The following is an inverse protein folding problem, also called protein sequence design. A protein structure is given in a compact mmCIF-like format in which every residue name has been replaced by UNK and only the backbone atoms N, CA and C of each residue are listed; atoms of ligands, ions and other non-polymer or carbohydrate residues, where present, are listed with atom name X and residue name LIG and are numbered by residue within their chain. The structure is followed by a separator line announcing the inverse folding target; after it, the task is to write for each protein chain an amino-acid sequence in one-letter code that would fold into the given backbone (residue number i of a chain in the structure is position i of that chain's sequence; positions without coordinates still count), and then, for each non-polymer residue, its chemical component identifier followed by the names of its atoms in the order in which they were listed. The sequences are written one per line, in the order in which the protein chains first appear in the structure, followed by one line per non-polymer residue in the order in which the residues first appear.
data_IF_892124381962
#
_entry.id   IF_892124381962
#
_cell.length_a   1.000
_cell.length_b   1.000
_cell.length_c   1.000
_cell.angle_alpha   90.00
_cell.angle_beta   90.00
_cell.angle_gamma   90.00
#
_symmetry.space_group_name_H-M   'P 1'
#
loop_
_entity.id
_entity.type
_entity.pdbx_description
1 polymer ?
#
# COMPACT_ATOMS: atom_id res chain seq x y z
N UNK A 1 4.14 -34.64 0.28
CA UNK A 1 3.42 -33.42 0.62
C UNK A 1 2.97 -32.38 -0.75
N UNK A 2 3.77 -32.17 -1.53
CA UNK A 2 3.81 -31.12 -2.62
C UNK A 2 2.63 -31.79 -4.00
N UNK A 3 2.99 -33.05 -3.68
CA UNK A 3 2.02 -33.85 -4.85
C UNK A 3 0.54 -34.20 -4.28
N UNK A 4 0.72 -34.24 -3.21
CA UNK A 4 -0.55 -34.75 -2.35
C UNK A 4 -1.19 -33.47 -2.74
N UNK A 5 -1.06 -32.02 -2.34
CA UNK A 5 -1.97 -30.49 -2.37
C UNK A 5 -2.07 -30.42 -4.00
N UNK A 6 -1.36 -31.22 -5.04
CA UNK A 6 -2.04 -30.81 -6.47
C UNK A 6 -2.62 -32.30 -6.52
N UNK A 7 -2.49 -32.53 -6.17
CA UNK A 7 -3.52 -34.39 -6.61
C UNK A 7 -5.05 -33.59 -5.84
N UNK A 8 -5.11 -32.74 -4.35
CA UNK A 8 -5.86 -32.53 -3.91
C UNK A 8 -7.58 -31.34 -4.99
N UNK A 9 -6.39 -30.39 -5.07
CA UNK A 9 -6.46 -29.71 -6.38
C UNK A 9 -6.59 -29.77 -7.60
N UNK A 10 -6.77 -31.67 -8.01
CA UNK A 10 -7.16 -31.84 -9.74
C UNK A 10 -5.91 -31.08 -11.04
N UNK A 11 -4.41 -30.94 -9.93
CA UNK A 11 -3.36 -30.47 -10.74
C UNK A 11 -2.29 -31.62 -10.95
N UNK A 12 -1.95 -31.52 -12.06
CA UNK A 12 -0.78 -32.39 -12.79
C UNK A 12 0.61 -32.65 -11.79
N UNK A 13 0.73 -33.47 -10.82
CA UNK A 13 1.87 -33.80 -10.03
C UNK A 13 3.07 -33.89 -10.61
N UNK A 14 3.23 -34.30 -11.67
CA UNK A 14 4.32 -34.83 -12.84
C UNK A 14 4.88 -33.11 -13.55
N UNK A 15 3.91 -32.50 -13.84
CA UNK A 15 4.09 -31.15 -14.02
C UNK A 15 4.59 -30.63 -13.37
N UNK A 16 6.33 -29.56 -13.43
CA UNK A 16 6.77 -28.66 -12.51
C UNK A 16 7.56 -27.81 -12.68
N UNK A 17 7.27 -27.17 -13.89
CA UNK A 17 7.57 -26.01 -14.53
C UNK A 17 7.05 -25.10 -14.87
N UNK A 18 5.68 -25.20 -16.06
CA UNK A 18 3.99 -25.17 -15.63
C UNK A 18 3.41 -24.35 -14.74
N UNK A 19 3.44 -23.16 -14.93
CA UNK A 19 2.34 -22.67 -13.53
C UNK A 19 0.63 -23.19 -14.03
N UNK A 20 0.57 -23.53 -12.54
CA UNK A 20 -0.83 -24.34 -12.51
C UNK A 20 -1.50 -23.79 -11.42
N UNK A 21 -2.78 -23.58 -11.61
CA UNK A 21 -3.70 -22.84 -10.58
C UNK A 21 -4.87 -24.04 -9.93
N UNK A 22 -5.19 -24.35 -8.84
CA UNK A 22 -6.33 -25.27 -8.65
C UNK A 22 -6.73 -24.89 -7.01
N UNK A 23 -7.73 -25.58 -7.23
CA UNK A 23 -8.50 -25.11 -5.30
C UNK A 23 -8.61 -26.83 -4.72
N UNK A 24 -9.02 -26.61 -3.48
CA UNK A 24 -9.34 -27.89 -2.85
C UNK A 24 -10.02 -27.18 -1.34
N UNK A 25 -10.85 -27.96 -0.60
CA UNK A 25 -11.44 -27.64 0.21
C UNK A 25 -10.75 -29.20 1.54
N UNK A 26 -10.62 -28.51 2.59
CA UNK A 26 -9.94 -29.39 3.77
C UNK A 26 -10.78 -28.84 5.02
N UNK A 27 -11.00 -29.92 6.21
CA UNK A 27 -11.71 -29.09 7.17
C UNK A 27 -10.78 -29.33 8.21
N UNK A 28 -10.80 -28.28 9.16
CA UNK A 28 -9.96 -28.12 9.93
C UNK A 28 -10.77 -27.24 11.57
N UNK A 29 -10.50 -28.06 12.36
CA UNK A 29 -11.79 -27.52 14.22
C UNK A 29 -12.59 -27.33 13.35
N UNK A 30 -13.46 -28.41 13.01
CA UNK A 30 -14.88 -28.68 12.61
C UNK A 30 -15.60 -27.48 11.34
N UNK A 31 -14.78 -26.78 10.84
CA UNK A 31 -15.01 -25.88 9.98
C UNK A 31 -13.94 -25.96 8.64
N UNK A 32 -14.78 -25.96 7.39
CA UNK A 32 -13.95 -26.13 6.06
C UNK A 32 -13.48 -25.15 5.98
N UNK A 33 -12.65 -25.03 5.04
CA UNK A 33 -11.75 -23.92 4.32
C UNK A 33 -11.29 -23.96 3.04
N UNK A 34 -11.72 -22.94 2.48
CA UNK A 34 -10.85 -23.47 0.96
C UNK A 34 -9.19 -23.15 0.79
N UNK A 35 -9.05 -23.40 0.24
CA UNK A 35 -7.65 -23.04 -0.41
C UNK A 35 -7.41 -23.44 -1.97
N UNK A 36 -6.86 -22.30 -2.16
CA UNK A 36 -6.61 -21.48 -3.60
C UNK A 36 -4.82 -21.78 -3.79
N UNK A 37 -4.23 -22.89 -4.78
CA UNK A 37 -2.97 -23.37 -4.94
C UNK A 37 -2.48 -22.93 -6.17
N UNK A 38 -1.23 -22.36 -6.38
CA UNK A 38 -0.42 -22.05 -7.59
C UNK A 38 0.73 -22.67 -7.42
N UNK A 39 0.74 -23.29 -8.00
CA UNK A 39 2.43 -23.74 -8.29
C UNK A 39 2.88 -23.15 -9.56
N UNK A 40 4.20 -23.26 -9.63
CA UNK A 40 5.22 -23.01 -10.66
C UNK A 40 6.57 -23.13 -10.45
N UNK A 41 7.21 -23.55 -11.30
CA UNK A 41 8.53 -23.91 -11.02
C UNK A 41 10.02 -22.61 -11.23
N UNK A 42 10.35 -22.90 -10.52
CA UNK A 42 11.90 -22.05 -10.36
C UNK A 42 12.80 -22.42 -10.31
N UNK A 43 14.53 -21.55 -10.28
CA UNK A 43 15.43 -22.09 -10.76
C UNK A 43 15.78 -23.24 -9.54
N UNK A 44 15.63 -23.04 -8.83
CA UNK A 44 16.01 -24.00 -7.02
C UNK A 44 14.99 -24.97 -6.83
N UNK A 45 13.82 -25.26 -8.06
CA UNK A 45 12.49 -26.66 -7.42
C UNK A 45 11.59 -25.60 -7.91
N UNK A 46 10.27 -26.11 -7.55
CA UNK A 46 9.03 -25.75 -7.30
C UNK A 46 8.83 -24.66 -6.12
N UNK A 47 7.92 -23.74 -6.39
CA UNK A 47 7.17 -22.99 -5.74
C UNK A 47 5.91 -23.24 -5.52
N UNK A 48 5.58 -23.45 -4.41
CA UNK A 48 4.00 -23.17 -4.11
C UNK A 48 3.80 -21.96 -3.58
N UNK A 49 2.45 -21.41 -3.51
CA UNK A 49 1.99 -20.79 -2.75
C UNK A 49 0.40 -21.36 -2.21
N UNK A 50 -0.11 -21.54 -1.40
CA UNK A 50 -1.10 -21.52 -0.51
C UNK A 50 -1.93 -20.41 -0.22
N UNK A 51 -2.76 -20.11 -0.54
CA UNK A 51 -4.24 -19.39 -0.02
C UNK A 51 -5.32 -19.55 0.16
N UNK A 52 -5.68 -19.09 1.93
CA UNK A 52 -7.02 -19.58 2.55
C UNK A 52 -8.10 -18.63 2.36
N UNK A 53 -9.12 -18.97 2.06
CA UNK A 53 -10.04 -18.21 2.11
C UNK A 53 -10.70 -17.88 3.62
N UNK A 54 -9.90 -17.05 4.24
CA UNK A 54 -10.34 -16.66 5.10
C UNK A 54 -11.21 -15.39 5.38
N UNK A 55 -12.42 -15.56 6.35
CA UNK A 55 -13.00 -14.42 5.77
C UNK A 55 -12.01 -12.97 6.32
N UNK A 56 -12.17 -12.31 5.22
CA UNK A 56 -11.12 -10.90 5.45
C UNK A 56 -12.32 -9.95 5.71
N UNK A 57 -11.82 -9.13 7.00
CA UNK A 57 -12.64 -7.87 7.39
C UNK A 57 -12.22 -7.04 5.69
N UNK A 58 -13.73 -6.90 5.71
CA UNK A 58 -13.86 -5.77 4.58
C UNK A 58 -13.15 -4.64 4.75
N UNK A 59 -12.22 -4.41 4.33
CA UNK A 59 -11.93 -3.21 3.86
C UNK A 59 -12.25 -1.62 3.19
N UNK A 60 -13.48 -0.71 3.35
CA UNK A 60 -13.73 0.20 2.63
C UNK A 60 -13.31 1.48 2.87
N UNK A 61 -12.73 2.15 3.98
CA UNK A 61 -12.60 3.12 3.99
C UNK A 61 -11.04 3.52 4.02
N UNK A 62 -9.99 4.62 3.87
CA UNK A 62 -9.00 4.83 4.80
C UNK A 62 -8.44 4.68 6.05
N UNK A 63 -10.09 4.93 7.05
CA UNK A 63 -10.13 4.81 8.01
C UNK A 63 -9.90 3.69 8.68
N UNK A 64 -9.84 2.05 7.44
CA UNK A 64 -10.10 1.01 8.03
C UNK A 64 -9.01 0.53 8.00
N UNK A 65 -8.18 1.60 7.05
CA UNK A 65 -7.03 0.74 6.70
C UNK A 65 -5.36 1.41 8.23
N UNK A 66 -6.07 2.53 9.08
CA UNK A 66 -5.52 2.85 10.15
C UNK A 66 -4.71 4.40 9.72
N UNK A 67 -5.31 5.18 8.66
CA UNK A 67 -4.76 6.45 8.45
C UNK A 67 -5.04 7.18 9.24
N UNK A 68 -4.28 8.03 9.88
CA UNK A 68 -4.63 9.11 10.92
C UNK A 68 -5.41 10.11 10.83
N UNK A 69 -6.84 10.80 11.71
CA UNK A 69 -7.82 11.56 11.27
C UNK A 69 -7.20 12.75 10.62
N UNK A 70 -6.38 13.65 11.13
CA UNK A 70 -5.59 14.20 10.27
C UNK A 70 -4.68 14.48 9.07
N UNK A 71 -4.59 13.32 8.67
CA UNK A 71 -4.08 13.00 7.07
C UNK A 71 -5.61 12.88 6.12
N UNK A 72 -6.31 12.10 7.17
CA UNK A 72 -7.63 11.46 6.08
C UNK A 72 -8.40 13.43 5.95
N UNK A 73 -8.29 14.20 6.88
CA UNK A 73 -8.94 15.36 6.73
C UNK A 73 -8.30 16.30 5.91
N UNK A 74 -6.78 16.49 5.96
CA UNK A 74 -6.15 17.15 4.55
C UNK A 74 -6.01 16.54 3.35
N UNK A 75 -6.55 14.88 3.10
CA UNK A 75 -6.30 13.98 1.71
C UNK A 75 -7.81 14.48 1.24
N UNK A 76 -9.11 14.46 2.11
CA UNK A 76 -9.91 15.03 2.25
C UNK A 76 -10.13 16.10 1.10
N UNK A 77 -9.70 17.45 1.92
CA UNK A 77 -9.79 18.64 1.40
C UNK A 77 -9.23 18.90 0.05
N UNK A 78 -7.90 18.28 -0.53
CA UNK A 78 -7.30 17.87 -1.48
C UNK A 78 -8.15 17.18 -2.41
N UNK A 79 -9.17 16.20 -2.42
CA UNK A 79 -10.03 15.52 -2.74
C UNK A 79 -11.22 16.63 -3.14
N UNK A 80 -11.86 17.68 -2.66
CA UNK A 80 -12.39 18.85 -2.86
C UNK A 80 -12.85 19.44 -3.91
N UNK A 81 -10.93 19.67 -4.39
CA UNK A 81 -10.59 20.76 -5.28
C UNK A 81 -11.34 20.48 -6.89
N UNK A 82 -11.73 21.04 -7.55
CA UNK A 82 -12.36 21.03 -8.75
C UNK A 82 -11.65 20.16 -9.96
N UNK A 83 -10.32 21.07 -9.46
CA UNK A 83 -8.81 20.26 -10.68
C UNK A 83 -7.93 20.02 -9.87
N UNK A 84 -7.07 18.97 -10.70
CA UNK A 84 -6.17 18.64 -10.31
C UNK A 84 -5.36 16.93 -10.26
N UNK A 85 -4.17 16.31 -10.17
CA UNK A 85 -3.72 15.43 -10.31
C UNK A 85 -3.49 14.87 -8.69
N UNK A 86 -3.84 13.87 -8.16
CA UNK A 86 -4.27 13.46 -6.81
C UNK A 86 -3.01 11.96 -7.16
N UNK A 87 -2.12 11.48 -6.59
CA UNK A 87 -1.41 10.07 -6.83
C UNK A 87 -1.52 9.64 -5.43
N UNK A 88 -1.87 8.12 -6.18
CA UNK A 88 -1.98 7.32 -4.61
C UNK A 88 -0.18 6.16 -5.34
N UNK A 89 -0.26 6.16 -4.04
CA UNK A 89 1.29 5.15 -4.20
C UNK A 89 1.71 4.50 -3.30
N UNK A 90 2.68 2.82 -3.52
CA UNK A 90 2.95 1.83 -2.52
C UNK A 90 4.19 0.89 -3.25
N UNK A 91 4.70 0.24 -2.62
CA UNK A 91 5.17 -0.67 -3.07
C UNK A 91 4.53 -1.86 -3.76
N UNK A 92 4.49 -2.53 -4.90
CA UNK A 92 4.30 -3.83 -5.79
C UNK A 92 4.15 -4.99 -4.32
N UNK A 93 2.87 -5.51 -4.34
CA UNK A 93 2.35 -6.16 -3.03
C UNK A 93 2.08 -5.75 -1.61
N UNK A 94 2.05 -4.42 -1.93
CA UNK A 94 1.67 -3.28 -0.52
C UNK A 94 -0.25 -2.98 -0.20
N UNK A 95 -0.34 -3.75 -1.46
CA UNK A 95 -1.89 -3.58 -1.40
C UNK A 95 -2.39 -2.59 -2.13
N UNK A 96 -2.09 -2.29 -3.46
CA UNK A 96 -2.41 -1.32 -4.40
C UNK A 96 -4.14 -0.86 -4.47
N UNK A 97 -4.67 -2.28 -4.83
CA UNK A 97 -6.10 -2.23 -5.32
C UNK A 97 -6.87 -1.92 -3.87
N UNK A 98 -6.44 -2.07 -2.91
CA UNK A 98 -6.92 -1.90 -1.39
C UNK A 98 -6.69 -0.54 -1.19
N UNK A 99 -5.53 0.10 -1.89
CA UNK A 99 -6.01 1.64 -1.01
C UNK A 99 -6.35 2.33 -2.33
N UNK A 100 -6.01 2.00 -3.44
CA UNK A 100 -7.25 2.38 -4.78
C UNK A 100 -8.48 2.76 -4.22
N UNK A 101 -9.19 1.45 -4.16
CA UNK A 101 -10.37 1.15 -2.97
C UNK A 101 -10.81 2.15 -2.18
N UNK A 102 -10.31 1.72 -1.14
CA UNK A 102 -10.28 3.02 0.40
C UNK A 102 -10.19 4.57 -0.33
N UNK A 103 -9.25 4.64 -1.26
CA UNK A 103 -8.90 6.02 -1.15
C UNK A 103 -10.08 6.75 -1.44
N UNK A 104 -10.33 5.90 -2.88
CA UNK A 104 -12.12 6.60 -3.99
C UNK A 104 -13.24 6.20 -2.91
N UNK A 105 -13.28 5.50 -1.93
CA UNK A 105 -14.37 5.04 -1.16
C UNK A 105 -14.35 6.40 -0.07
N UNK A 106 -12.95 6.90 0.19
CA UNK A 106 -13.05 8.07 1.09
C UNK A 106 -13.18 9.30 0.37
N UNK A 107 -13.69 9.55 -0.66
CA UNK A 107 -13.90 10.96 -1.14
C UNK A 107 -15.60 10.81 -1.65
N UNK A 108 -16.24 11.84 -1.96
CA UNK A 108 -17.39 12.06 -2.45
C UNK A 108 -17.63 11.92 -3.67
N UNK A 109 -18.45 10.76 -3.90
CA UNK A 109 -18.40 10.23 -5.24
C UNK A 109 -20.49 10.21 -5.65
N UNK A 110 -20.81 10.55 -4.67
CA UNK A 110 -22.37 11.08 -5.15
C UNK A 110 -22.85 12.40 -5.68
N UNK A 111 -22.05 13.40 -5.66
CA UNK A 111 -22.50 15.21 -6.61
C UNK A 111 -21.34 14.81 -7.64
N UNK A 112 -20.58 14.34 -7.91
CA UNK A 112 -19.03 14.22 -8.96
C UNK A 112 -19.19 13.26 -10.05
N UNK A 113 -19.29 12.94 -11.08
CA UNK A 113 -19.40 12.08 -11.98
C UNK A 113 -17.69 11.41 -12.50
N UNK A 114 -17.91 10.31 -11.52
CA UNK A 114 -16.55 9.39 -11.64
C UNK A 114 -16.49 8.17 -12.93
N UNK A 115 -15.31 8.61 -13.38
CA UNK A 115 -14.92 7.65 -14.38
C UNK A 115 -13.39 7.12 -14.42
N UNK A 116 -13.53 5.69 -14.45
CA UNK A 116 -11.67 4.91 -14.40
C UNK A 116 -11.93 4.32 -15.90
N UNK A 117 -10.75 4.41 -16.19
CA UNK A 117 -9.99 3.91 -17.33
C UNK A 117 -9.02 2.88 -17.03
N UNK A 118 -8.97 1.72 -17.47
CA UNK A 118 -8.40 0.53 -16.91
C UNK A 118 -8.53 -0.51 -18.21
N UNK A 119 -6.98 -1.21 -18.18
CA UNK A 119 -6.65 -2.22 -19.19
C UNK A 119 -7.39 -3.47 -18.45
N UNK A 120 -8.11 -4.20 -19.05
CA UNK A 120 -9.06 -5.55 -19.52
C UNK A 120 -7.91 -6.52 -18.47
N UNK A 121 -6.68 -6.88 -18.33
CA UNK A 121 -5.94 -7.34 -18.25
C UNK A 121 -5.83 -7.29 -16.35
N UNK A 122 -6.02 -5.63 -15.95
CA UNK A 122 -5.48 -5.62 -14.93
C UNK A 122 -6.88 -4.94 -14.26
N UNK A 123 -7.79 -4.99 -14.01
CA UNK A 123 -9.28 -4.48 -13.37
C UNK A 123 -8.71 -4.08 -12.17
N UNK A 124 -9.08 -3.14 -11.62
CA UNK A 124 -9.16 -2.91 -9.65
C UNK A 124 -10.95 -3.28 -10.13
N UNK A 125 -10.79 -3.25 -8.29
CA UNK A 125 -12.37 -3.98 -7.77
C UNK A 125 -13.31 -2.67 -8.18
N UNK A 126 -14.54 -2.79 -8.44
CA UNK A 126 -15.62 -2.24 -8.68
C UNK A 126 -15.57 -1.27 -7.83
N UNK A 127 -15.89 -0.28 -7.92
CA UNK A 127 -16.56 0.97 -6.96
C UNK A 127 -17.83 1.74 -6.83
N UNK A 128 -18.95 1.81 -6.57
CA UNK A 128 -20.05 2.63 -6.44
C UNK A 128 -19.89 3.92 -6.76
N UNK A 129 -20.66 3.88 -8.24
CA UNK A 129 -20.47 5.61 -8.37
C UNK A 129 -18.77 5.67 -9.28
N UNK A 130 -18.36 5.04 -9.47
CA UNK A 130 -17.48 5.36 -10.47
C UNK A 130 -17.48 4.12 -11.82
N UNK A 131 -17.64 4.67 -12.58
CA UNK A 131 -18.07 3.95 -14.16
C UNK A 131 -16.81 3.39 -14.85
N UNK A 132 -16.32 2.17 -14.92
CA UNK A 132 -15.40 1.62 -15.73
C UNK A 132 -15.46 1.60 -17.02
N UNK A 133 -14.33 1.64 -17.87
CA UNK A 133 -14.21 1.95 -18.80
C UNK A 133 -12.69 1.54 -19.16
N UNK A 134 -12.99 0.48 -20.14
CA UNK A 134 -11.81 -0.84 -20.37
C UNK A 134 -11.15 -0.33 -21.51
N UNK A 135 -9.58 -0.33 -21.72
CA UNK A 135 -8.89 -0.57 -22.93
C UNK A 135 -8.44 -2.39 -22.78
N UNK A 136 -8.04 -2.59 -24.31
CA UNK A 136 -7.36 -4.07 -24.09
C UNK A 136 -6.07 -3.46 -24.81
N UNK A 137 -5.20 -3.86 -24.13
CA UNK A 137 -3.63 -3.65 -24.59
C UNK A 137 -3.04 -4.72 -25.46
N UNK A 138 -3.47 -6.11 -25.94
CA UNK A 138 -3.15 -6.97 -26.87
C UNK A 138 -4.01 -6.39 -28.12
N UNK A 139 -4.80 -5.17 -28.41
CA UNK A 139 -4.92 -4.62 -28.90
C UNK A 139 -4.13 -3.19 -29.78
N UNK A 140 -3.08 -2.88 -28.60
CA UNK A 140 -2.12 -1.74 -28.97
C UNK A 140 -2.90 -0.65 -28.01
N UNK A 141 -4.22 -1.03 -27.68
CA UNK A 141 -5.00 0.69 -27.08
C UNK A 141 -4.77 0.79 -25.79
N UNK A 142 -4.33 2.23 -25.34
CA UNK A 142 -4.05 2.70 -24.29
C UNK A 142 -4.97 4.17 -23.88
N UNK A 143 -4.84 4.36 -22.44
CA UNK A 143 -5.69 5.03 -22.19
C UNK A 143 -6.78 6.43 -23.01
N UNK A 144 -5.23 6.66 -24.06
CA UNK A 144 -5.25 8.14 -24.72
C UNK A 144 -6.50 7.86 -26.08
N UNK A 145 -6.41 6.68 -25.96
CA UNK A 145 -7.76 6.49 -26.93
C UNK A 145 -9.31 6.19 -26.57
N UNK A 146 -8.88 5.72 -25.06
CA UNK A 146 -10.34 6.38 -24.50
C UNK A 146 -10.82 7.69 -23.93
N UNK A 147 -9.68 8.37 -23.71
CA UNK A 147 -10.09 9.45 -22.81
C UNK A 147 -11.14 10.31 -24.13
N UNK A 148 -10.73 10.71 -25.02
CA UNK A 148 -11.72 11.78 -26.14
C UNK A 148 -12.72 11.50 -25.88
N UNK A 149 -13.42 9.82 -25.90
CA UNK A 149 -14.48 9.63 -26.17
C UNK A 149 -15.44 9.82 -24.16
N UNK A 150 -14.50 9.54 -23.71
CA UNK A 150 -14.90 9.71 -22.06
C UNK A 150 -14.97 11.38 -22.02
N UNK A 151 -14.23 12.38 -22.26
CA UNK A 151 -14.40 14.01 -21.74
C UNK A 151 -15.86 14.46 -22.70
N UNK A 152 -16.33 13.74 -23.95
CA UNK A 152 -17.44 13.85 -24.34
C UNK A 152 -18.93 13.65 -23.57
N UNK A 153 -18.62 12.81 -22.35
CA UNK A 153 -19.48 12.39 -21.29
C UNK A 153 -19.52 13.39 -19.94
N UNK A 154 -18.60 14.47 -20.52
CA UNK A 154 -18.61 15.50 -19.22
C UNK A 154 -18.16 15.23 -17.78
N UNK A 155 -17.24 13.95 -17.88
CA UNK A 155 -16.82 13.75 -16.34
C UNK A 155 -16.33 14.72 -15.41
N UNK A 156 -16.63 14.67 -14.34
CA UNK A 156 -16.14 15.58 -13.33
C UNK A 156 -14.36 15.26 -12.83
N UNK A 157 -14.64 13.80 -12.48
CA UNK A 157 -13.40 13.01 -11.98
C UNK A 157 -12.75 11.91 -12.69
N UNK A 158 -11.75 11.25 -13.56
CA UNK A 158 -11.44 10.58 -13.97
C UNK A 158 -9.87 10.14 -13.29
N UNK A 159 -10.11 8.51 -13.13
CA UNK A 159 -9.40 7.78 -12.27
C UNK A 159 -8.59 6.72 -13.45
N UNK A 160 -7.10 7.22 -13.33
CA UNK A 160 -5.69 6.11 -14.00
C UNK A 160 -5.29 5.62 -13.26
N UNK A 161 -5.49 4.01 -12.89
CA UNK A 161 -5.04 2.70 -11.86
C UNK A 161 -3.14 2.54 -12.32
N UNK A 162 -3.12 3.06 -13.19
CA UNK A 162 -1.57 2.84 -13.48
C UNK A 162 -1.27 4.22 -14.55
N UNK A 163 -0.26 4.43 -14.42
CA UNK A 163 0.68 5.88 -14.94
C UNK A 163 1.67 5.05 -16.24
N UNK A 164 1.21 4.94 -17.15
CA UNK A 164 1.91 4.33 -18.22
C UNK A 164 2.95 4.75 -18.85
N UNK A 165 2.71 5.85 -19.13
CA UNK A 165 3.75 6.52 -20.29
C UNK A 165 3.66 8.34 -19.96
N UNK A 166 4.67 9.01 -20.26
CA UNK A 166 5.06 10.80 -20.45
C UNK A 166 4.01 10.86 -21.13
N UNK A 167 3.33 10.28 -22.20
CA UNK A 167 2.41 10.77 -23.17
C UNK A 167 0.78 10.95 -22.56
N UNK A 168 0.37 9.70 -21.38
CA UNK A 168 -0.40 9.54 -20.65
C UNK A 168 -0.50 11.13 -19.84
N UNK A 169 0.72 11.10 -19.11
CA UNK A 169 0.87 12.26 -17.83
C UNK A 169 0.29 13.50 -18.60
N UNK A 170 0.95 13.89 -19.79
CA UNK A 170 0.99 14.90 -20.50
C UNK A 170 -0.65 15.44 -20.93
N UNK A 171 -1.38 14.60 -21.31
CA UNK A 171 -2.67 14.50 -21.71
C UNK A 171 -3.20 15.19 -20.08
N UNK A 172 -2.62 14.11 -19.77
CA UNK A 172 -4.11 14.65 -17.88
C UNK A 172 -3.47 15.92 -17.44
N UNK A 173 -2.28 16.17 -17.69
CA UNK A 173 -2.07 17.52 -17.35
C UNK A 173 -2.64 18.84 -18.39
N UNK A 174 -2.70 18.22 -19.04
CA UNK A 174 -3.61 18.81 -20.41
C UNK A 174 -5.10 18.97 -20.25
N UNK A 175 -5.28 18.26 -19.96
CA UNK A 175 -7.43 17.83 -19.45
C UNK A 175 -7.44 18.82 -18.57
N UNK A 176 -6.03 18.90 -17.46
CA UNK A 176 -6.60 19.31 -16.30
C UNK A 176 -6.83 20.76 -16.40
N UNK A 177 -5.69 21.47 -17.01
CA UNK A 177 -5.30 22.74 -17.50
C UNK A 177 -6.66 23.38 -18.28
N UNK A 178 -6.90 22.73 -19.27
CA UNK A 178 -7.55 23.48 -20.26
C UNK A 178 -9.05 22.74 -20.26
N UNK A 179 -9.84 21.94 -19.19
CA UNK A 179 -11.13 21.73 -18.90
C UNK A 179 -11.15 21.66 -17.54
N UNK A 180 -10.20 21.85 -16.39
CA UNK A 180 -10.99 21.51 -14.86
C UNK A 180 -10.88 20.89 -14.26
N UNK A 181 -10.59 19.55 -14.75
CA UNK A 181 -10.61 18.32 -14.27
C UNK A 181 -9.77 17.85 -13.06
N UNK A 182 -10.69 17.02 -12.48
CA UNK A 182 -9.73 16.42 -11.51
C UNK A 182 -9.32 14.86 -11.83
N UNK A 183 -8.29 14.32 -11.38
CA UNK A 183 -7.57 12.98 -11.78
C UNK A 183 -7.33 12.39 -10.40
N UNK A 184 -6.99 11.31 -10.45
CA UNK A 184 -6.66 10.21 -9.76
C UNK A 184 -5.88 9.33 -10.55
N UNK A 185 -4.40 9.49 -10.03
CA UNK A 185 -3.39 8.43 -10.83
C UNK A 185 -2.76 7.73 -9.33
N UNK A 186 -2.10 5.77 -9.86
CA UNK A 186 -1.25 5.56 -9.71
C UNK A 186 0.07 5.18 -9.90
N UNK A 187 1.36 5.51 -8.98
CA UNK A 187 2.31 4.38 -9.40
C UNK A 187 2.74 4.02 -8.37
N UNK A 188 4.01 2.82 -8.46
CA UNK A 188 4.40 2.00 -7.60
C UNK A 188 5.79 2.89 -6.88
N UNK A 189 6.25 3.43 -5.90
CA UNK A 189 6.71 4.06 -5.26
C UNK A 189 7.28 3.71 -4.20
N UNK A 190 8.66 4.06 -3.05
CA UNK A 190 9.19 3.81 -2.15
C UNK A 190 8.57 4.59 -0.78
N UNK A 191 7.99 5.71 -1.58
CA UNK A 191 7.47 7.17 -0.77
C UNK A 191 6.97 8.13 -1.39
N UNK A 192 6.32 8.64 -0.75
CA UNK A 192 5.57 10.19 -1.53
C UNK A 192 6.40 10.86 -2.92
N UNK A 193 7.37 11.42 -2.04
CA UNK A 193 8.90 12.11 -2.83
C UNK A 193 9.20 11.01 -4.03
N UNK A 194 9.47 10.14 -3.69
CA UNK A 194 9.86 8.52 -4.91
C UNK A 194 8.90 8.89 -5.72
N UNK A 195 7.84 8.55 -5.66
CA UNK A 195 6.34 8.85 -6.86
C UNK A 195 6.65 10.18 -7.30
N UNK A 196 6.85 11.04 -7.36
CA UNK A 196 7.07 12.39 -8.27
C UNK A 196 8.11 11.88 -8.95
N UNK A 197 9.26 11.51 -9.02
CA UNK A 197 10.93 10.98 -9.12
C UNK A 197 10.13 9.57 -10.43
N UNK A 198 8.90 8.93 -10.14
CA UNK A 198 8.85 7.75 -11.28
C UNK A 198 7.75 8.72 -11.77
N UNK A 199 6.86 9.42 -11.82
CA UNK A 199 6.29 9.69 -12.96
C UNK A 199 6.97 11.33 -13.85
N UNK A 200 8.40 11.58 -13.45
CA UNK A 200 9.11 12.06 -14.05
C UNK A 200 9.64 11.38 -14.95
N UNK A 201 10.33 10.16 -14.42
CA UNK A 201 11.08 9.13 -15.04
C UNK A 201 10.58 8.48 -16.36
N UNK A 202 8.66 8.82 -16.31
CA UNK A 202 8.24 8.53 -17.48
C UNK A 202 8.10 9.30 -18.80
N UNK A 203 8.98 10.42 -18.55
CA UNK A 203 9.33 11.82 -19.34
C UNK A 203 8.15 12.41 -19.89
N UNK A 204 7.09 13.40 -18.70
CA UNK A 204 6.23 13.66 -18.89
C UNK A 204 6.94 15.60 -19.59
N UNK A 205 6.25 16.29 -19.66
CA UNK A 205 6.47 17.93 -19.51
C UNK A 205 6.26 18.04 -17.84
N UNK A 206 8.25 18.39 -17.45
CA UNK A 206 7.83 18.57 -16.08
C UNK A 206 6.97 19.74 -15.44
N UNK A 207 6.99 20.75 -16.60
CA UNK A 207 6.58 22.30 -16.71
C UNK A 207 4.67 21.64 -15.51
N UNK A 208 3.89 21.23 -16.81
CA UNK A 208 2.85 20.77 -16.80
C UNK A 208 2.58 20.09 -15.56
N UNK A 209 3.71 18.57 -15.38
CA UNK A 209 3.18 18.06 -13.93
C UNK A 209 3.40 18.49 -13.04
N UNK A 210 3.88 19.54 -12.51
CA UNK A 210 4.30 20.61 -11.38
C UNK A 210 3.14 21.36 -11.19
N UNK A 211 2.46 21.94 -12.02
CA UNK A 211 1.41 22.30 -12.00
C UNK A 211 0.40 22.00 -11.59
N UNK A 212 0.11 20.50 -12.34
CA UNK A 212 -1.51 19.90 -12.16
C UNK A 212 -1.16 18.64 -10.86
N UNK A 213 0.01 18.85 -10.23
CA UNK A 213 0.01 18.03 -9.24
C UNK A 213 -0.33 18.61 -8.01
N UNK A 214 -1.66 17.94 -7.06
CA UNK A 214 -1.64 18.48 -6.11
C UNK A 214 -2.07 17.71 -4.86
N UNK A 215 -1.52 16.51 -4.75
CA UNK A 215 -1.37 15.73 -3.96
C UNK A 215 -0.29 14.36 -3.88
N UNK A 216 0.50 13.67 -2.91
CA UNK A 216 0.57 12.39 -3.39
C UNK A 216 0.59 11.81 -2.30
N UNK A 217 -0.71 10.24 -2.20
CA UNK A 217 -0.73 9.85 -0.62
C UNK A 217 0.23 8.50 -1.05
N UNK A 218 0.66 8.21 0.12
CA UNK A 218 1.62 6.95 -0.25
C UNK A 218 1.28 5.79 1.14
N UNK A 219 1.02 4.80 1.13
CA UNK A 219 0.90 3.76 1.92
C UNK A 219 2.17 2.71 2.18
N UNK A 220 2.43 2.56 3.35
CA UNK A 220 3.05 1.05 3.90
C UNK A 220 2.74 -0.06 4.26
N UNK A 221 2.38 -0.84 4.27
CA UNK A 221 2.03 -2.06 5.10
C UNK A 221 2.95 -2.33 6.20
N UNK A 222 2.48 -2.45 7.74
CA UNK A 222 2.85 -3.16 8.52
C UNK A 222 2.10 -3.90 9.68
N UNK A 223 3.20 -5.03 10.27
CA UNK A 223 2.33 -5.94 10.98
C UNK A 223 2.02 -5.48 12.50
N UNK A 224 0.87 -5.46 12.96
CA UNK A 224 0.30 -5.20 14.28
C UNK A 224 0.67 -5.85 15.45
N UNK A 225 1.49 -5.17 16.25
CA UNK A 225 1.73 -6.64 17.72
C UNK A 225 0.45 -7.30 18.10
N UNK A 226 1.04 -8.15 18.37
CA UNK A 226 -0.22 -8.86 19.42
C UNK A 226 -0.27 -8.34 20.59
N UNK A 227 -1.53 -7.87 20.99
CA UNK A 227 -2.42 -6.78 21.77
C UNK A 227 -2.03 -8.44 23.23
N UNK A 228 -1.90 -9.50 23.18
CA UNK A 228 -2.38 -10.43 24.16
C UNK A 228 -0.94 -11.10 24.51
N UNK A 229 0.45 -10.73 23.67
CA UNK A 229 1.56 -11.31 24.05
C UNK A 229 3.04 -10.15 23.74
N UNK A 230 1.99 -8.85 23.31
CA UNK A 230 3.47 -8.51 22.97
C UNK A 230 4.06 -7.60 24.39
N UNK A 231 5.27 -7.37 24.43
CA UNK A 231 6.01 -7.20 25.98
C UNK A 231 6.55 -5.76 25.88
N UNK A 232 6.16 -5.64 26.84
CA UNK A 232 6.76 -3.50 27.15
C UNK A 232 8.26 -3.40 27.56
N UNK A 233 8.52 -2.31 27.04
CA UNK A 233 10.32 -2.04 27.40
C UNK A 233 10.40 -0.95 27.57
N UNK A 234 11.09 -0.12 28.49
CA UNK A 234 11.33 1.06 28.76
C UNK A 234 12.13 1.97 27.68
N UNK A 235 12.07 2.47 26.87
CA UNK A 235 12.78 2.77 25.85
C UNK A 235 14.51 3.89 26.76
N UNK A 236 15.31 4.02 26.16
CA UNK A 236 16.60 4.23 26.66
C UNK A 236 16.57 6.23 25.62
N UNK A 237 17.28 6.31 26.84
CA UNK A 237 17.15 8.26 26.49
C UNK A 237 17.56 8.45 25.53
N UNK A 238 18.73 7.65 24.80
CA UNK A 238 19.22 7.80 23.40
C UNK A 238 18.56 6.96 22.25
N UNK A 239 17.63 6.07 22.48
CA UNK A 239 16.64 6.01 21.41
C UNK A 239 15.47 6.55 20.85
N UNK A 240 15.25 7.73 22.20
CA UNK A 240 14.33 8.50 22.35
C UNK A 240 15.06 9.77 21.43
N UNK A 241 15.74 10.08 21.71
CA UNK A 241 16.54 11.46 21.25
C UNK A 241 16.40 11.04 19.54
N UNK A 242 17.36 10.02 19.21
CA UNK A 242 16.92 9.10 17.66
C UNK A 242 15.72 8.88 16.80
N UNK A 243 14.98 9.15 17.78
CA UNK A 243 13.44 9.33 16.96
C UNK A 243 12.59 10.27 17.09
N UNK A 244 13.51 11.33 17.91
CA UNK A 244 13.10 12.82 18.15
C UNK A 244 11.63 12.76 18.77
N UNK A 245 11.68 11.68 19.76
CA UNK A 245 10.69 11.79 20.68
C UNK A 245 11.11 12.57 21.90
N UNK A 246 10.48 13.73 22.93
CA UNK A 246 10.96 14.13 23.86
C UNK A 246 10.82 13.02 25.06
N UNK A 247 11.72 13.32 26.07
CA UNK A 247 11.72 12.51 26.95
C UNK A 247 10.07 12.84 27.90
N UNK A 248 9.75 11.70 28.39
CA UNK A 248 8.94 11.62 29.14
C UNK A 248 7.27 11.48 28.28
N UNK A 249 7.37 11.86 27.00
CA UNK A 249 6.14 11.59 26.36
C UNK A 249 5.87 10.37 25.66
N UNK A 250 6.67 8.97 26.00
CA UNK A 250 6.11 7.78 25.68
C UNK A 250 6.93 7.04 27.39
N UNK A 251 6.76 6.31 27.87
CA UNK A 251 6.53 5.48 28.82
C UNK A 251 7.45 4.07 28.79
N UNK A 252 6.30 3.67 27.47
CA UNK A 252 6.72 2.03 27.17
C UNK A 252 7.03 2.11 25.87
N UNK A 253 7.47 1.34 25.36
CA UNK A 253 7.36 0.46 24.35
C UNK A 253 7.28 -0.66 23.61
N UNK A 254 6.70 -1.05 22.78
CA UNK A 254 6.48 -2.54 22.76
C UNK A 254 7.01 -3.58 21.69
N UNK A 255 7.55 -4.66 21.97
CA UNK A 255 7.77 -5.73 21.01
C UNK A 255 7.60 -6.78 20.83
N UNK A 256 7.51 -7.56 19.72
CA UNK A 256 6.69 -9.03 19.67
C UNK A 256 7.26 -10.36 20.42
N UNK A 257 6.26 -10.53 20.97
CA UNK A 257 6.72 -11.79 21.78
C UNK A 257 7.90 -12.70 21.10
N UNK A 258 8.54 -13.21 21.20
CA UNK A 258 10.06 -14.24 21.04
C UNK A 258 9.84 -15.93 21.70
N UNK A 259 9.84 -16.83 21.91
CA UNK A 259 10.25 -17.54 22.62
C UNK A 259 11.58 -17.66 23.14
N UNK A 260 11.81 -18.21 24.46
CA UNK A 260 13.39 -17.63 25.19
C UNK A 260 14.23 -18.72 24.27
N UNK A 261 15.46 -17.85 24.93
CA UNK A 261 16.29 -18.26 24.31
C UNK A 261 16.94 -20.04 24.12
N UNK A 262 17.70 -20.67 23.20
CA UNK A 262 17.48 -22.10 23.57
C UNK A 262 17.56 -22.92 24.67
N UNK A 263 18.87 -22.31 25.40
CA UNK A 263 19.47 -22.58 26.67
C UNK A 263 18.29 -22.67 27.53
N UNK A 264 17.04 -22.06 27.59
CA UNK A 264 16.04 -21.41 28.67
C UNK A 264 15.02 -22.12 28.41
N UNK A 265 14.87 -23.09 27.26
CA UNK A 265 13.81 -24.05 26.61
C UNK A 265 14.03 -25.79 27.16
N UNK A 266 15.12 -26.29 27.96
CA UNK A 266 14.95 -27.17 28.78
C UNK A 266 14.95 -27.18 29.80
N UNK A 267 14.62 -28.20 30.81
CA UNK A 267 15.07 -28.29 32.01
C UNK A 267 16.19 -28.40 32.57
N UNK A 268 16.79 -28.78 33.82
CA UNK A 268 17.89 -28.75 34.43
C UNK A 268 18.46 -30.11 34.32
N UNK A 269 17.83 -31.32 33.71
CA UNK A 269 18.18 -32.02 33.25
C UNK A 269 18.57 -32.33 31.99
N UNK A 270 18.46 -31.42 30.61
CA UNK A 270 18.53 -30.89 29.34
C UNK A 270 17.46 -31.32 28.67
N UNK A 271 15.86 -31.54 29.10
CA UNK A 271 14.50 -32.15 28.31
C UNK A 271 13.72 -30.75 27.94
N UNK A 272 13.37 -30.42 26.92
CA UNK A 272 12.78 -30.06 26.00
C UNK A 272 11.42 -29.46 27.15
N UNK A 273 11.67 -27.90 27.57
CA UNK A 273 10.64 -27.59 27.57
C UNK A 273 9.10 -27.34 27.22
N UNK A 274 7.54 -27.43 27.55
CA UNK A 274 6.73 -26.93 26.72
C UNK A 274 6.61 -25.35 26.92
N UNK A 275 6.89 -24.57 25.31
CA UNK A 275 6.66 -23.07 25.78
C UNK A 275 5.07 -22.48 25.73
N UNK A 276 4.94 -22.24 26.58
CA UNK A 276 3.37 -21.90 25.86
C UNK A 276 3.52 -20.67 24.87
N UNK A 277 2.63 -20.83 23.81
CA UNK A 277 2.24 -20.06 22.54
C UNK A 277 1.26 -19.60 22.96
N UNK A 278 1.14 -18.23 22.68
CA UNK A 278 0.05 -17.26 22.47
C UNK A 278 -0.74 -17.80 21.42
N UNK A 279 -2.08 -18.26 21.86
CA UNK A 279 -3.27 -18.65 21.03
C UNK A 279 -3.81 -17.86 19.93
N UNK A 280 -4.15 -16.96 20.30
CA UNK A 280 -4.38 -15.92 19.22
C UNK A 280 -3.38 -15.51 17.93
N UNK A 281 -1.85 -15.03 18.03
CA UNK A 281 -0.75 -14.58 17.18
C UNK A 281 -0.13 -16.21 16.76
N UNK A 282 -0.55 -17.32 17.77
CA UNK A 282 0.57 -18.77 17.74
C UNK A 282 1.76 -18.66 17.40
N UNK A 283 2.73 -17.42 18.69
CA UNK A 283 3.49 -17.23 18.45
C UNK A 283 4.71 -16.63 17.80
N UNK A 284 3.74 -16.15 16.58
CA UNK A 284 4.33 -14.99 15.67
C UNK A 284 4.25 -13.78 16.25
N UNK A 285 3.85 -13.49 17.68
CA UNK A 285 4.19 -12.07 18.03
C UNK A 285 3.28 -11.06 17.23
N UNK A 286 2.95 -11.17 16.01
CA UNK A 286 2.34 -10.02 15.05
C UNK A 286 0.56 -10.71 14.84
N UNK A 287 -0.27 -10.25 14.96
CA UNK A 287 -1.77 -10.22 14.60
C UNK A 287 -2.30 -9.29 14.03
N UNK A 288 -3.01 -9.41 12.65
CA UNK A 288 -2.98 -8.63 11.78
C UNK A 288 -2.07 -7.02 11.15
N UNK A 289 -2.79 -6.44 10.67
CA UNK A 289 -1.84 -5.46 9.75
C UNK A 289 -2.75 -3.95 9.70
N UNK A 290 -1.80 -2.97 9.39
CA UNK A 290 -2.27 -1.54 9.51
C UNK A 290 -1.29 -0.94 8.47
N UNK A 291 -1.71 -0.12 7.85
CA UNK A 291 -1.04 0.95 6.70
C UNK A 291 -0.08 2.20 7.76
N UNK A 292 0.80 2.68 7.41
CA UNK A 292 1.50 4.01 7.49
C UNK A 292 1.42 4.82 6.44
N UNK A 293 0.93 5.56 6.78
CA UNK A 293 0.41 7.26 5.18
C UNK A 293 1.52 7.86 5.55
N UNK A 294 1.59 8.69 4.35
CA UNK A 294 2.48 10.17 4.14
C UNK A 294 1.99 10.28 3.06
N UNK A 295 1.23 11.58 3.44
CA UNK A 295 0.96 12.76 2.68
C UNK A 295 1.62 13.39 2.08
N UNK A 296 1.59 14.02 0.57
CA UNK A 296 2.43 14.74 0.53
C UNK A 296 1.50 16.10 -0.31
N UNK A 297 0.98 17.18 0.06
CA UNK A 297 0.04 18.13 -0.35
C UNK A 297 1.57 19.42 -1.15
N UNK A 298 1.63 19.48 -2.22
CA UNK A 298 2.46 19.97 -3.10
C UNK A 298 2.70 21.39 -2.92
N UNK A 299 3.50 22.17 -2.69
CA UNK A 299 3.44 23.48 -2.13
C UNK A 299 4.58 24.10 -3.50
N UNK A 300 4.42 25.48 -3.26
CA UNK A 300 5.24 26.21 -4.66
C UNK A 300 6.58 25.63 -4.88
N UNK A 301 7.41 25.24 -3.32
CA UNK A 301 9.05 24.86 -3.27
C UNK A 301 8.77 23.51 -3.84
N UNK A 302 7.84 23.06 -3.91
CA UNK A 302 7.66 21.41 -4.41
C UNK A 302 7.99 21.53 -6.14
N UNK A 303 6.93 22.37 -6.21
CA UNK A 303 6.71 22.89 -8.25
C UNK A 303 8.08 23.01 -8.58
N UNK A 304 9.04 24.36 -7.83
CA UNK A 304 9.59 24.91 -8.28
C UNK A 304 10.82 23.49 -8.24
N UNK A 305 11.22 22.62 -7.43
CA UNK A 305 12.17 21.71 -7.97
C UNK A 305 11.74 20.85 -8.95
N UNK A 306 10.42 20.41 -9.17
CA UNK A 306 9.81 19.69 -9.74
C UNK A 306 10.64 20.50 -11.48
N UNK A 307 10.06 21.72 -11.87
CA UNK A 307 10.57 22.19 -12.96
C UNK A 307 12.09 22.68 -12.91
N UNK A 308 12.71 22.36 -12.31
CA UNK A 308 13.97 23.25 -13.16
C UNK A 308 14.98 21.85 -12.19
N UNK A 309 15.26 20.89 -11.35
CA UNK A 309 16.22 20.21 -11.20
C UNK A 309 15.69 19.31 -9.72
N UNK A 310 14.78 18.04 -10.08
CA UNK A 310 14.37 17.28 -9.43
C UNK A 310 15.56 16.26 -8.87
N UNK A 311 14.91 16.12 -7.50
CA UNK A 311 16.13 15.27 -6.73
C UNK A 311 15.22 14.78 -5.48
N UNK A 312 16.03 13.65 -5.25
CA UNK A 312 15.19 13.31 -3.78
C UNK A 312 15.35 14.14 -2.73
N UNK A 313 16.80 14.71 -2.74
CA UNK A 313 17.40 15.56 -1.47
C UNK A 313 16.77 16.75 -2.16
N UNK A 314 16.85 17.39 -2.84
CA UNK A 314 15.85 18.80 -3.00
C UNK A 314 14.35 18.70 -2.69
N UNK A 315 14.06 17.87 -3.35
CA UNK A 315 12.25 17.62 -2.72
C UNK A 315 12.20 17.02 -1.54
N UNK A 316 13.06 16.66 -0.80
CA UNK A 316 12.97 16.15 0.71
C UNK A 316 13.01 17.98 1.86
N UNK A 317 14.15 18.48 1.17
CA UNK A 317 14.43 20.07 1.48
C UNK A 317 13.26 20.75 1.34
N UNK A 318 12.64 21.09 0.32
CA UNK A 318 11.08 21.60 -0.30
C UNK A 318 10.35 21.44 0.87
N UNK A 319 10.28 19.77 0.66
CA UNK A 319 8.92 19.34 1.29
C UNK A 319 8.67 19.69 3.02
N UNK A 320 10.04 19.28 3.48
CA UNK A 320 10.71 19.77 4.53
C UNK A 320 9.97 21.42 5.69
N UNK A 321 10.30 22.45 3.84
CA UNK A 321 9.41 23.57 4.64
C UNK A 321 8.56 23.68 4.66
N UNK A 322 7.62 22.97 3.92
CA UNK A 322 5.87 22.31 4.29
C UNK A 322 5.58 22.10 5.12
N UNK A 323 6.49 22.06 6.04
CA UNK A 323 5.72 20.97 7.49
C UNK A 323 5.48 19.41 6.82
N UNK A 324 5.76 18.70 6.07
CA UNK A 324 5.49 17.64 5.91
C UNK A 324 6.58 16.56 6.05
N UNK A 325 5.22 15.46 6.86
CA UNK A 325 5.27 14.27 7.72
C UNK A 325 5.81 13.39 7.28
N UNK A 326 6.92 13.07 7.26
CA UNK A 326 7.24 11.80 6.76
C UNK A 326 6.50 10.40 6.56
N UNK A 327 6.83 9.50 6.42
CA UNK A 327 6.43 7.83 6.48
C UNK A 327 7.11 7.51 7.47
N UNK A 328 8.33 7.92 7.93
CA UNK A 328 9.37 7.49 9.21
C UNK A 328 8.29 8.05 10.43
N UNK A 329 8.35 9.40 10.28
CA UNK A 329 7.43 10.05 11.65
C UNK A 329 5.94 9.32 12.02
N UNK A 330 5.12 9.12 10.72
CA UNK A 330 3.69 8.79 11.03
C UNK A 330 4.09 7.16 11.36
N UNK A 331 5.34 6.15 11.36
CA UNK A 331 5.53 5.03 11.91
C UNK A 331 6.00 5.67 12.93
N UNK A 332 7.33 6.52 13.48
CA UNK A 332 7.19 6.38 14.72
C UNK A 332 6.10 6.54 16.27
N UNK A 333 4.98 7.15 15.10
CA UNK A 333 3.38 7.28 16.13
C UNK A 333 3.19 5.93 16.47
N UNK A 334 2.96 4.79 15.13
CA UNK A 334 2.74 3.91 15.73
C UNK A 334 3.21 2.92 16.62
N UNK A 335 4.39 3.39 16.37
CA UNK A 335 5.46 2.56 17.36
C UNK A 335 5.29 3.38 18.96
N UNK A 336 5.39 4.91 19.28
CA UNK A 336 4.52 5.28 20.30
C UNK A 336 3.72 5.25 20.74
N UNK A 337 2.56 4.46 19.90
CA UNK A 337 1.01 3.81 20.34
C UNK A 337 1.27 2.32 20.57
N UNK A 338 2.30 1.92 20.88
CA UNK A 338 2.40 0.27 20.66
C UNK A 338 1.81 -0.96 19.08
N UNK A 339 1.22 0.14 18.38
CA UNK A 339 0.48 -0.57 17.75
C UNK A 339 1.68 -1.48 16.11
N UNK A 340 2.65 -0.88 16.40
CA UNK A 340 3.97 -2.06 16.17
C UNK A 340 5.00 -1.91 16.80
N UNK A 341 6.32 -2.45 16.42
CA UNK A 341 7.51 -2.30 16.46
C UNK A 341 8.53 -1.53 15.96
N UNK A 342 9.46 -1.78 16.95
CA UNK A 342 11.08 -0.72 15.78
C UNK A 342 11.16 -1.47 14.80
N UNK A 343 11.46 -2.71 15.00
CA UNK A 343 12.55 -3.54 14.32
C UNK A 343 11.20 -3.99 12.79
N UNK A 344 9.65 -3.72 13.27
CA UNK A 344 9.19 -4.21 11.73
C UNK A 344 8.77 -2.41 11.24
N UNK A 345 9.07 -1.53 11.97
CA UNK A 345 9.05 -0.20 11.31
C UNK A 345 10.25 -0.32 10.39
N UNK A 346 12.07 -0.83 10.73
CA UNK A 346 12.75 -0.77 10.13
C UNK A 346 12.69 -1.46 9.29
N UNK A 347 12.13 -2.77 9.48
CA UNK A 347 12.13 -3.93 8.10
C UNK A 347 11.25 -3.45 7.48
N UNK A 348 10.13 -2.78 7.27
CA UNK A 348 9.62 -1.60 6.24
C UNK A 348 9.81 -0.56 5.35
N UNK A 349 10.49 0.17 6.02
CA UNK A 349 11.17 1.41 5.66
C UNK A 349 13.10 0.98 5.13
N UNK A 350 13.04 -0.43 5.43
CA UNK A 350 14.83 -0.31 4.51
C UNK A 350 14.06 -0.95 2.98
N UNK A 351 13.19 -1.37 2.95
CA UNK A 351 12.17 -2.28 1.32
C UNK A 351 12.62 -0.75 0.50
#
# INVERSE_FOLDING_TARGET
MLATLKKLANLDFQERRNRQKGEFGAEWMTKTHRFEITSQGVRTGERVVLRTDRPKKKLEKLEDLGIRPKLLAAFQEQSEASEGLILFSSLPGDGKSTLWRCGLNSVDRFTRDYYSIESQDALEPEIINVAQITFDPDSDETPLDKLPQLLLRQPDVMCLPDLVSGEVVNEVCTTIRDQQKQFYGYIPSRSALEAILRVLSLKPDPAAFAESLSAVLHERIVRKLCNECRQPYDPSPQMLAKLGIPTGRVQSFFDEWRPPPPEEQVDEKGNPIEIPVCPKCNGIGYYGRTGIFELLVITEEIREVIRKKPSLDALTAAAAKGGHISLKDEGIVLVAKGTTSIQELQRVLKK
#
